data_IF_126165687737
#
_entry.id   IF_126165687737
#
_cell.length_a   1.000
_cell.length_b   1.000
_cell.length_c   1.000
_cell.angle_alpha   90.00
_cell.angle_beta   90.00
_cell.angle_gamma   90.00
#
_symmetry.space_group_name_H-M   'P 1'
#
loop_
_entity.id
_entity.type
_entity.pdbx_description
1 polymer ?
#
# COMPACT_ATOMS: atom_id res chain seq x y z
N UNK A 1 60.08 -33.47 -83.00
CA UNK A 1 58.79 -33.79 -82.87
C UNK A 1 58.13 -33.56 -81.49
N UNK A 2 57.86 -32.67 -80.89
CA UNK A 2 57.92 -32.07 -79.57
C UNK A 2 56.20 -32.02 -79.23
N UNK A 3 55.97 -33.50 -78.67
CA UNK A 3 54.31 -33.38 -78.92
C UNK A 3 54.06 -32.53 -77.54
N UNK A 4 53.49 -31.34 -77.78
CA UNK A 4 52.81 -30.44 -76.62
C UNK A 4 51.41 -30.63 -76.27
N UNK A 5 51.85 -31.47 -75.11
CA UNK A 5 50.61 -31.78 -74.12
C UNK A 5 49.35 -30.88 -73.82
N UNK A 6 48.08 -31.06 -74.05
CA UNK A 6 46.70 -29.90 -73.76
C UNK A 6 47.39 -29.86 -72.17
N UNK A 7 47.29 -28.66 -71.78
CA UNK A 7 47.09 -28.10 -69.98
C UNK A 7 45.74 -28.09 -69.67
N UNK A 8 45.55 -28.55 -69.14
CA UNK A 8 44.09 -28.70 -68.96
C UNK A 8 43.87 -27.21 -67.22
N UNK A 9 42.51 -26.25 -67.31
CA UNK A 9 42.37 -25.50 -66.23
C UNK A 9 42.40 -26.03 -64.84
N UNK A 10 42.66 -25.88 -63.80
CA UNK A 10 42.79 -26.01 -62.29
C UNK A 10 41.46 -25.97 -62.16
N UNK A 11 40.79 -27.68 -61.40
CA UNK A 11 39.18 -27.24 -60.67
C UNK A 11 38.92 -26.24 -59.66
N UNK A 12 37.71 -25.22 -60.16
CA UNK A 12 37.03 -24.33 -59.86
C UNK A 12 36.80 -24.73 -57.75
N UNK A 13 37.60 -23.89 -57.24
CA UNK A 13 37.57 -24.84 -55.79
C UNK A 13 36.48 -23.94 -55.16
N UNK A 14 35.13 -24.28 -55.01
CA UNK A 14 33.87 -23.66 -54.36
C UNK A 14 34.09 -23.45 -53.33
N UNK A 15 33.89 -21.93 -52.64
CA UNK A 15 34.41 -21.31 -50.61
C UNK A 15 33.38 -22.58 -49.85
N UNK A 16 34.03 -22.90 -49.14
CA UNK A 16 33.75 -23.96 -47.88
C UNK A 16 32.76 -23.15 -47.54
N UNK A 17 30.95 -22.94 -47.21
CA UNK A 17 30.12 -22.56 -46.73
C UNK A 17 30.66 -21.80 -45.04
N UNK A 18 30.50 -21.72 -44.56
CA UNK A 18 30.81 -20.98 -43.39
C UNK A 18 29.18 -21.19 -42.74
N UNK A 19 28.94 -23.02 -42.07
CA UNK A 19 28.47 -23.00 -41.36
C UNK A 19 27.86 -22.31 -40.12
N UNK A 20 26.84 -21.22 -40.11
CA UNK A 20 26.92 -20.28 -38.83
C UNK A 20 26.98 -20.88 -37.50
N UNK A 21 27.33 -20.63 -36.48
CA UNK A 21 27.33 -21.23 -35.17
C UNK A 21 25.64 -21.59 -34.66
N UNK A 22 25.40 -22.80 -33.72
CA UNK A 22 24.65 -23.06 -33.40
C UNK A 22 24.02 -21.96 -32.26
N UNK A 23 22.85 -21.17 -32.37
CA UNK A 23 22.18 -19.80 -31.52
C UNK A 23 22.06 -20.32 -30.28
N UNK A 24 22.31 -19.31 -29.11
CA UNK A 24 22.83 -19.56 -27.61
C UNK A 24 21.23 -19.68 -27.60
N UNK A 25 21.26 -21.11 -26.24
CA UNK A 25 20.01 -21.40 -25.60
C UNK A 25 18.88 -19.93 -24.54
N UNK A 26 17.77 -19.99 -25.19
CA UNK A 26 17.09 -18.20 -24.42
C UNK A 26 16.78 -18.69 -23.11
N UNK A 27 17.69 -18.95 -22.35
CA UNK A 27 17.11 -19.30 -20.89
C UNK A 27 16.82 -18.05 -19.74
N UNK A 28 17.37 -16.72 -20.59
CA UNK A 28 16.78 -15.09 -19.65
C UNK A 28 15.22 -15.49 -18.67
N UNK A 29 14.11 -16.04 -19.78
CA UNK A 29 12.56 -15.48 -18.96
C UNK A 29 12.60 -16.68 -18.31
N UNK A 30 12.77 -18.19 -17.96
CA UNK A 30 12.99 -18.95 -17.01
C UNK A 30 13.31 -18.62 -15.97
N UNK A 31 14.87 -18.04 -15.90
CA UNK A 31 15.48 -17.67 -14.83
C UNK A 31 14.92 -16.27 -13.95
N UNK A 32 14.63 -15.61 -15.03
CA UNK A 32 13.54 -14.11 -14.87
C UNK A 32 12.10 -14.52 -13.58
N UNK A 33 11.63 -15.61 -14.19
CA UNK A 33 10.48 -16.35 -13.68
C UNK A 33 10.81 -16.66 -12.38
N UNK A 34 11.77 -17.45 -12.25
CA UNK A 34 12.06 -18.03 -11.26
C UNK A 34 12.48 -17.14 -9.97
N UNK A 35 13.42 -16.23 -9.92
CA UNK A 35 13.74 -15.48 -9.11
C UNK A 35 12.76 -14.33 -8.86
N UNK A 36 11.56 -13.46 -9.50
CA UNK A 36 10.27 -12.77 -9.27
C UNK A 36 9.47 -13.65 -8.63
N UNK A 37 9.42 -15.23 -9.01
CA UNK A 37 8.56 -16.29 -8.22
C UNK A 37 8.74 -16.06 -6.73
N UNK A 38 10.61 -16.13 -6.70
CA UNK A 38 10.79 -17.26 -5.24
C UNK A 38 10.97 -15.65 -4.25
N UNK A 39 10.59 -14.28 -4.98
CA UNK A 39 10.92 -13.08 -4.01
C UNK A 39 9.80 -12.67 -3.57
N UNK A 40 9.07 -13.08 -4.46
CA UNK A 40 7.33 -12.97 -4.58
C UNK A 40 6.73 -13.45 -3.32
N UNK A 41 7.10 -15.08 -3.01
CA UNK A 41 7.07 -15.76 -2.46
C UNK A 41 7.19 -15.28 -0.80
N UNK A 42 8.53 -15.06 -0.82
CA UNK A 42 9.36 -14.82 0.60
C UNK A 42 8.23 -13.35 0.81
N UNK A 43 7.92 -12.26 0.18
CA UNK A 43 7.41 -11.18 1.03
C UNK A 43 5.97 -11.31 0.61
N UNK A 44 4.89 -12.70 0.35
CA UNK A 44 3.81 -13.26 0.41
C UNK A 44 3.61 -13.21 2.23
N UNK A 45 4.51 -13.35 3.06
CA UNK A 45 4.59 -13.95 4.28
C UNK A 45 4.23 -12.20 5.26
N UNK A 46 4.27 -11.54 4.51
CA UNK A 46 4.84 -9.93 5.40
C UNK A 46 3.33 -9.59 5.26
N UNK A 47 2.70 -9.37 6.10
CA UNK A 47 0.84 -9.05 5.68
C UNK A 47 0.62 -7.49 5.49
N UNK A 48 1.83 -6.48 5.50
CA UNK A 48 1.79 -5.38 4.91
C UNK A 48 2.89 -4.93 3.75
N UNK A 49 3.15 -5.82 3.37
CA UNK A 49 3.81 -6.25 2.05
C UNK A 49 3.65 -6.35 0.89
N UNK A 50 2.17 -7.12 1.39
CA UNK A 50 1.63 -7.73 0.25
C UNK A 50 0.74 -6.96 -0.79
N UNK A 51 0.39 -5.52 -1.13
CA UNK A 51 0.33 -4.86 -2.13
C UNK A 51 1.15 -4.74 -2.69
N UNK A 52 2.95 -4.20 -2.28
CA UNK A 52 3.93 -4.31 -3.45
C UNK A 52 3.98 -5.77 -4.11
N UNK A 53 3.71 -6.80 -3.55
CA UNK A 53 4.05 -8.17 -3.96
C UNK A 53 2.90 -8.68 -5.15
N UNK A 54 1.93 -7.90 -5.19
CA UNK A 54 1.04 -8.30 -6.25
C UNK A 54 1.55 -8.37 -7.85
N UNK A 55 2.22 -6.95 -8.22
CA UNK A 55 2.66 -6.54 -9.44
C UNK A 55 4.50 -7.80 -9.60
N UNK A 56 5.00 -8.06 -8.60
CA UNK A 56 5.96 -9.31 -8.47
C UNK A 56 5.60 -10.81 -8.80
N UNK A 57 4.68 -10.89 -8.16
CA UNK A 57 3.83 -12.48 -8.51
C UNK A 57 3.56 -12.59 -9.71
N UNK A 58 2.92 -11.70 -10.46
CA UNK A 58 2.19 -11.83 -11.64
C UNK A 58 3.30 -11.68 -12.89
N UNK A 59 4.47 -10.73 -12.58
CA UNK A 59 5.36 -11.10 -13.27
C UNK A 59 6.20 -11.82 -13.86
N UNK A 60 6.47 -12.67 -12.18
CA UNK A 60 6.77 -14.16 -11.98
C UNK A 60 6.15 -14.94 -12.92
N UNK A 61 4.88 -15.29 -13.00
CA UNK A 61 3.93 -16.53 -13.97
C UNK A 61 4.27 -16.11 -15.22
N UNK A 62 3.97 -14.76 -15.45
CA UNK A 62 4.24 -14.72 -16.97
C UNK A 62 5.51 -15.04 -17.30
N UNK A 63 6.44 -14.52 -17.25
CA UNK A 63 8.08 -14.79 -17.14
C UNK A 63 8.51 -16.42 -17.27
N UNK A 64 8.17 -16.99 -16.25
CA UNK A 64 7.90 -18.33 -15.79
C UNK A 64 6.96 -18.90 -16.93
N UNK A 65 6.15 -18.69 -17.50
CA UNK A 65 5.22 -19.30 -18.50
C UNK A 65 5.57 -19.16 -20.01
N UNK A 66 6.38 -18.00 -20.38
CA UNK A 66 7.54 -17.81 -21.57
C UNK A 66 8.40 -18.59 -21.35
N UNK A 67 8.54 -18.88 -20.40
CA UNK A 67 10.05 -19.49 -20.41
C UNK A 67 9.72 -21.13 -20.51
N UNK A 68 8.75 -21.39 -19.69
CA UNK A 68 8.46 -22.96 -20.56
C UNK A 68 8.39 -23.07 -21.72
N UNK A 69 7.25 -22.11 -21.91
CA UNK A 69 6.67 -22.16 -23.87
C UNK A 69 8.05 -22.23 -24.56
N UNK A 70 9.42 -21.39 -23.89
CA UNK A 70 10.41 -21.58 -24.91
C UNK A 70 10.68 -22.76 -24.70
N UNK A 71 11.16 -23.38 -23.59
CA UNK A 71 11.83 -24.40 -23.45
C UNK A 71 11.06 -26.10 -23.85
N UNK A 72 9.78 -25.73 -23.82
CA UNK A 72 9.17 -26.87 -24.69
C UNK A 72 8.89 -26.48 -26.13
N UNK A 73 9.37 -25.17 -27.29
CA UNK A 73 9.38 -25.36 -28.63
C UNK A 73 11.00 -25.60 -28.45
N UNK A 74 11.93 -26.38 -27.68
CA UNK A 74 13.48 -26.65 -28.16
C UNK A 74 14.30 -25.22 -27.92
N UNK A 75 14.07 -23.94 -27.54
CA UNK A 75 15.01 -23.00 -27.59
C UNK A 75 15.23 -22.70 -26.31
N UNK A 76 14.86 -23.40 -25.29
CA UNK A 76 15.33 -23.03 -23.69
C UNK A 76 15.85 -24.31 -23.63
N UNK A 77 16.80 -24.54 -22.71
CA UNK A 77 17.07 -25.81 -21.77
C UNK A 77 16.67 -25.89 -20.22
N UNK A 78 16.28 -24.87 -19.51
CA UNK A 78 15.88 -24.50 -18.01
C UNK A 78 14.98 -24.85 -17.66
N UNK A 79 13.88 -26.13 -18.81
CA UNK A 79 12.80 -26.46 -18.19
C UNK A 79 12.10 -26.56 -16.84
N UNK A 80 13.38 -27.31 -16.12
CA UNK A 80 12.75 -27.53 -14.64
C UNK A 80 12.56 -26.24 -13.49
N UNK A 81 13.75 -25.07 -13.79
CA UNK A 81 13.70 -23.52 -13.47
C UNK A 81 12.48 -22.95 -13.73
N UNK A 82 12.18 -23.13 -15.02
CA UNK A 82 10.95 -22.60 -15.52
C UNK A 82 9.64 -23.26 -14.65
N UNK A 83 9.57 -24.45 -14.51
CA UNK A 83 8.59 -25.31 -13.62
C UNK A 83 8.69 -24.63 -12.54
N UNK A 84 9.77 -24.77 -11.85
CA UNK A 84 9.88 -24.20 -10.59
C UNK A 84 9.33 -22.86 -9.93
N UNK A 85 9.79 -22.02 -11.03
CA UNK A 85 9.71 -20.46 -11.40
C UNK A 85 7.72 -20.52 -11.39
N UNK A 86 7.20 -21.16 -11.96
CA UNK A 86 5.57 -21.25 -12.28
C UNK A 86 4.92 -21.47 -10.75
N UNK A 87 5.47 -22.69 -10.04
CA UNK A 87 5.14 -23.33 -9.05
C UNK A 87 5.21 -22.42 -7.99
N UNK A 88 6.59 -21.48 -7.58
CA UNK A 88 6.29 -20.67 -6.60
C UNK A 88 5.69 -19.75 -6.89
N UNK A 89 5.01 -18.96 -7.64
CA UNK A 89 4.60 -18.09 -8.28
C UNK A 89 3.29 -18.48 -7.59
N UNK A 90 2.52 -19.40 -8.71
CA UNK A 90 1.49 -20.11 -8.00
C UNK A 90 0.67 -20.16 -6.62
N UNK A 91 2.07 -20.48 -5.48
CA UNK A 91 2.10 -20.87 -3.97
C UNK A 91 1.92 -19.53 -3.83
N UNK A 92 2.60 -18.83 -3.96
CA UNK A 92 2.68 -17.11 -3.81
C UNK A 92 1.49 -16.23 -4.46
N UNK A 93 0.72 -16.89 -5.24
CA UNK A 93 -0.24 -16.22 -5.63
C UNK A 93 -1.73 -17.10 -4.48
N UNK A 94 -1.58 -18.24 -4.63
CA UNK A 94 -2.53 -18.61 -3.56
C UNK A 94 -2.35 -18.09 -2.38
N UNK A 95 -0.95 -17.94 -1.61
CA UNK A 95 -0.84 -17.61 -0.03
C UNK A 95 -1.54 -15.67 -0.59
N UNK A 96 -1.26 -15.57 -1.21
CA UNK A 96 -1.59 -13.64 -1.36
C UNK A 96 -2.95 -13.67 -1.16
N UNK A 97 -4.06 -14.57 -2.31
CA UNK A 97 -5.32 -14.86 -1.97
C UNK A 97 -6.08 -15.02 -0.97
N UNK A 98 -5.17 -16.25 -0.25
CA UNK A 98 -5.98 -16.81 1.09
C UNK A 98 -5.87 -15.45 1.68
N UNK A 99 -4.62 -14.92 1.92
CA UNK A 99 -4.78 -13.71 3.21
C UNK A 99 -5.50 -12.82 2.58
N UNK A 100 -6.22 -12.17 1.55
CA UNK A 100 -7.00 -11.10 0.82
C UNK A 100 -8.53 -11.50 1.08
N UNK A 101 -8.54 -13.18 1.01
CA UNK A 101 -9.91 -13.71 1.24
C UNK A 101 -10.11 -13.58 3.21
N UNK A 102 -8.85 -13.79 3.89
CA UNK A 102 -8.76 -13.69 5.34
C UNK A 102 -9.10 -12.42 5.78
N UNK A 103 -8.58 -11.34 5.35
CA UNK A 103 -8.75 -10.19 5.23
C UNK A 103 -9.85 -9.26 5.19
N UNK A 104 -10.50 -9.38 3.58
CA UNK A 104 -11.89 -9.47 3.15
C UNK A 104 -13.15 -10.01 4.21
N UNK A 105 -12.81 -11.05 4.65
CA UNK A 105 -13.51 -12.02 5.75
C UNK A 105 -13.70 -11.10 7.09
N UNK A 106 -12.49 -10.83 7.69
CA UNK A 106 -12.35 -9.77 8.63
C UNK A 106 -12.94 -8.42 8.80
N UNK A 107 -13.12 -7.91 7.44
CA UNK A 107 -13.76 -6.74 7.22
C UNK A 107 -15.39 -7.13 7.26
N UNK A 108 -15.98 -8.49 6.37
CA UNK A 108 -17.10 -8.40 6.67
C UNK A 108 -17.77 -8.93 7.94
N UNK A 109 -17.18 -9.54 8.55
CA UNK A 109 -17.80 -10.05 9.62
C UNK A 109 -17.68 -8.71 10.50
N UNK A 110 -16.97 -7.57 10.81
CA UNK A 110 -17.18 -6.76 11.25
C UNK A 110 -18.46 -6.19 11.20
N UNK A 111 -19.37 -6.38 9.90
CA UNK A 111 -20.96 -5.97 9.64
C UNK A 111 -21.48 -6.59 9.79
N UNK A 112 -21.80 -7.74 10.46
CA UNK A 112 -22.37 -8.86 10.73
C UNK A 112 -22.93 -9.72 12.34
N UNK A 113 -22.20 -9.20 12.79
CA UNK A 113 -22.01 -9.34 14.30
C UNK A 113 -23.15 -8.20 15.33
N UNK A 114 -24.23 -7.50 14.36
CA UNK A 114 -24.90 -6.65 15.05
C UNK A 114 -26.58 -7.46 15.22
N UNK A 115 -26.70 -8.87 15.24
CA UNK A 115 -28.45 -9.21 15.48
C UNK A 115 -28.59 -9.52 16.94
N UNK A 116 -28.90 -8.31 17.57
CA UNK A 116 -29.35 -8.95 19.20
C UNK A 116 -31.16 -8.61 18.46
N UNK A 117 -31.76 -9.32 18.77
CA UNK A 117 -33.87 -9.55 18.76
C UNK A 117 -33.66 -8.11 19.74
N UNK A 118 -34.62 -7.12 19.24
CA UNK A 118 -35.56 -6.39 19.76
C UNK A 118 -35.87 -5.05 19.82
N UNK A 119 -35.83 -4.39 18.93
CA UNK A 119 -37.14 -3.28 18.92
C UNK A 119 -37.77 -2.34 18.00
N UNK A 120 -38.38 -2.47 17.01
CA UNK A 120 -38.66 -1.24 16.42
C UNK A 120 -38.40 -0.60 15.28
N UNK A 121 -38.44 -1.27 13.88
CA UNK A 121 -38.30 -0.89 12.71
C UNK A 121 -38.35 1.16 12.99
N UNK A 122 -37.86 1.44 11.82
CA UNK A 122 -37.91 3.01 10.95
C UNK A 122 -37.04 2.51 9.86
N UNK A 123 -37.82 2.61 8.75
CA UNK A 123 -37.44 2.64 7.74
C UNK A 123 -37.59 3.91 6.97
N UNK A 124 -36.64 4.52 6.82
CA UNK A 124 -36.32 5.35 6.17
C UNK A 124 -34.80 5.89 5.17
N UNK A 125 -34.68 5.71 4.02
CA UNK A 125 -34.63 6.35 2.66
C UNK A 125 -33.72 7.95 2.88
N UNK A 126 -32.73 7.71 2.27
CA UNK A 126 -31.46 8.67 2.35
C UNK A 126 -31.85 9.78 2.59
N UNK A 127 -31.19 10.55 3.79
CA UNK A 127 -31.19 11.85 4.28
C UNK A 127 -29.34 11.77 3.98
N UNK A 128 -29.02 12.95 3.60
CA UNK A 128 -27.51 13.30 3.54
C UNK A 128 -27.24 13.55 5.60
N UNK A 129 -26.53 12.68 6.13
CA UNK A 129 -26.08 12.87 6.92
C UNK A 129 -24.85 14.29 7.30
N UNK A 130 -26.00 15.02 8.01
CA UNK A 130 -25.35 16.26 8.25
C UNK A 130 -24.05 15.52 8.96
N UNK A 131 -22.95 16.27 8.45
CA UNK A 131 -21.85 16.50 9.05
C UNK A 131 -21.65 16.56 10.52
N UNK A 132 -21.24 15.75 10.83
CA UNK A 132 -20.91 15.97 12.32
C UNK A 132 -19.87 17.42 13.13
N UNK A 133 -20.08 18.42 14.06
CA UNK A 133 -19.43 19.32 14.27
C UNK A 133 -18.19 18.64 15.51
N UNK A 134 -17.85 19.62 16.15
CA UNK A 134 -16.32 19.74 16.99
C UNK A 134 -17.38 19.00 18.59
N UNK A 135 -16.84 18.33 19.62
CA UNK A 135 -17.38 17.63 20.36
C UNK A 135 -18.55 16.61 19.96
N UNK A 136 -19.19 16.20 18.73
CA UNK A 136 -19.73 15.10 17.84
C UNK A 136 -18.49 14.01 17.73
N UNK A 137 -18.93 12.39 18.43
CA UNK A 137 -18.81 11.35 18.12
C UNK A 137 -18.69 10.94 16.72
N UNK A 138 -17.81 10.76 15.90
CA UNK A 138 -17.63 10.12 14.44
C UNK A 138 -16.88 8.68 14.65
N UNK A 139 -17.20 7.96 14.06
CA UNK A 139 -16.69 6.43 13.72
C UNK A 139 -15.76 5.80 12.56
N UNK A 140 -15.20 5.45 12.51
CA UNK A 140 -14.75 4.43 11.36
C UNK A 140 -13.46 3.29 12.02
N UNK A 141 -14.12 2.19 11.36
CA UNK A 141 -13.26 1.08 11.36
C UNK A 141 -13.44 0.65 13.27
N UNK A 142 -12.39 0.23 13.90
CA UNK A 142 -12.04 0.23 15.16
C UNK A 142 -12.26 1.22 16.09
N UNK A 143 -12.04 2.54 15.59
CA UNK A 143 -12.03 3.56 16.39
C UNK A 143 -13.34 4.77 16.50
N UNK A 144 -13.48 5.26 17.43
CA UNK A 144 -13.85 6.63 17.29
C UNK A 144 -13.62 7.15 18.05
N UNK A 145 -14.22 8.89 17.41
CA UNK A 145 -13.05 9.40 17.36
C UNK A 145 -14.04 11.02 18.22
N UNK A 146 -13.69 11.83 18.56
CA UNK A 146 -14.33 13.09 18.90
C UNK A 146 -12.79 14.37 18.52
N UNK A 147 -13.25 15.30 18.03
CA UNK A 147 -12.70 16.76 18.41
C UNK A 147 -12.54 17.35 18.73
N UNK A 148 -11.88 17.59 19.93
CA UNK A 148 -12.37 18.12 20.80
C UNK A 148 -12.26 20.00 20.99
N UNK A 149 -11.02 20.21 20.34
CA UNK A 149 -10.61 21.72 19.92
C UNK A 149 -9.62 22.04 18.88
N UNK A 150 -10.03 23.12 18.39
CA UNK A 150 -8.75 23.11 17.16
C UNK A 150 -8.16 24.25 17.52
N UNK A 151 -6.84 24.41 17.22
CA UNK A 151 -6.46 25.57 17.65
C UNK A 151 -5.33 26.20 16.20
N UNK A 152 -6.06 27.21 16.16
CA UNK A 152 -5.41 27.93 14.38
C UNK A 152 -4.08 28.73 15.08
N UNK A 153 -3.29 28.33 13.98
CA UNK A 153 -2.26 30.04 14.01
C UNK A 153 -0.87 30.06 14.67
N UNK A 154 -0.26 28.49 14.88
CA UNK A 154 0.92 28.98 15.89
C UNK A 154 2.41 28.87 14.25
N UNK A 155 3.02 29.52 14.48
CA UNK A 155 4.15 29.23 13.20
C UNK A 155 5.06 28.56 13.85
N UNK A 156 5.42 28.26 14.88
CA UNK A 156 6.64 27.15 15.62
C UNK A 156 5.83 26.32 16.76
N UNK A 157 6.46 25.08 16.43
CA UNK A 157 6.16 24.46 17.75
C UNK A 157 7.44 24.32 18.43
N UNK A 158 7.57 23.82 20.07
CA UNK A 158 8.67 24.14 20.98
C UNK A 158 9.67 24.51 20.71
N UNK A 159 10.92 24.31 21.50
CA UNK A 159 11.80 25.17 21.83
C UNK A 159 13.60 24.92 21.34
N UNK A 160 14.52 25.56 21.15
CA UNK A 160 15.89 25.31 20.79
C UNK A 160 15.98 24.10 19.97
N UNK A 161 16.67 23.16 20.20
CA UNK A 161 16.82 21.66 19.18
C UNK A 161 15.86 21.34 18.59
N UNK A 162 14.78 21.47 19.66
CA UNK A 162 13.35 20.78 19.31
C UNK A 162 12.63 21.56 17.90
N UNK A 163 12.87 22.60 18.33
CA UNK A 163 11.90 23.78 17.62
C UNK A 163 11.72 23.45 16.21
N UNK A 164 10.29 23.54 15.91
CA UNK A 164 9.90 23.04 14.35
C UNK A 164 9.00 24.58 14.05
N UNK A 165 9.03 24.52 12.54
CA UNK A 165 8.77 26.09 11.55
C UNK A 165 7.98 25.70 10.61
N UNK A 166 6.77 25.93 11.08
CA UNK A 166 5.83 25.98 9.79
C UNK A 166 6.49 26.66 8.46
N UNK A 167 6.17 25.89 7.34
CA UNK A 167 6.02 26.46 6.30
C UNK A 167 4.98 27.74 5.86
N UNK A 168 3.96 27.48 6.35
CA UNK A 168 2.98 28.52 6.96
C UNK A 168 2.59 28.54 7.88
N UNK A 169 1.70 27.87 8.65
CA UNK A 169 1.28 27.94 9.62
C UNK A 169 0.69 26.53 10.32
N UNK A 170 1.25 26.37 11.56
CA UNK A 170 0.39 25.05 12.40
C UNK A 170 -1.07 24.99 12.28
N UNK A 171 -1.91 24.15 12.64
CA UNK A 171 -3.19 24.09 13.47
C UNK A 171 -2.81 22.76 14.18
N UNK A 172 -3.16 22.85 15.46
CA UNK A 172 -3.42 21.65 15.93
C UNK A 172 -5.00 21.63 16.23
N UNK A 173 -5.04 19.74 16.18
CA UNK A 173 -6.48 19.22 16.21
C UNK A 173 -6.30 18.30 17.46
N UNK A 174 -7.70 18.23 18.38
CA UNK A 174 -7.21 17.89 19.82
C UNK A 174 -8.36 16.82 19.67
N UNK A 175 -7.79 15.78 19.90
CA UNK A 175 -8.34 14.75 19.71
C UNK A 175 -8.71 13.80 21.03
N UNK A 176 -10.06 13.07 21.18
CA UNK A 176 -10.37 11.84 21.60
C UNK A 176 -10.61 10.51 20.49
N UNK A 177 -9.65 9.62 20.89
CA UNK A 177 -9.43 8.69 20.47
C UNK A 177 -10.11 7.26 21.49
N UNK A 178 -10.79 6.46 20.95
CA UNK A 178 -11.40 5.38 21.70
C UNK A 178 -11.13 4.00 20.93
N UNK A 179 -10.69 3.51 21.19
CA UNK A 179 -10.70 1.59 20.64
C UNK A 179 -12.10 1.13 20.94
N UNK A 180 -12.95 1.12 20.50
CA UNK A 180 -14.16 0.10 20.01
C UNK A 180 -13.91 -1.37 19.73
N UNK A 181 -12.94 -1.60 19.13
CA UNK A 181 -12.58 -2.80 18.17
C UNK A 181 -12.60 -3.76 19.51
N UNK A 182 -12.33 -5.06 19.11
CA UNK A 182 -11.86 -6.14 19.78
C UNK A 182 -10.31 -6.37 20.41
N UNK A 183 -9.39 -5.93 19.62
CA UNK A 183 -8.16 -5.93 19.78
C UNK A 183 -7.48 -4.64 19.57
N UNK A 184 -6.29 -4.81 20.77
CA UNK A 184 -5.28 -3.67 20.88
C UNK A 184 -4.61 -2.85 19.50
N UNK A 185 -4.68 -1.56 19.39
CA UNK A 185 -4.39 -1.08 17.52
C UNK A 185 -3.59 0.42 17.97
N UNK A 186 -3.00 0.64 17.75
CA UNK A 186 -2.79 1.71 17.43
C UNK A 186 -2.87 2.89 16.11
N UNK A 187 -3.00 4.53 17.10
CA UNK A 187 -3.82 5.59 16.63
C UNK A 187 -2.19 5.91 15.44
N UNK A 188 -2.25 5.92 14.07
CA UNK A 188 -1.98 6.93 13.59
C UNK A 188 -1.99 8.07 13.15
N UNK A 189 -1.54 9.49 13.98
CA UNK A 189 -1.95 10.83 12.95
C UNK A 189 -1.15 11.28 11.67
N UNK A 190 -0.84 10.69 10.94
CA UNK A 190 -0.35 10.14 9.98
C UNK A 190 -1.36 10.31 8.70
N UNK A 191 -2.80 8.89 9.60
CA UNK A 191 -3.36 8.76 8.25
C UNK A 191 -4.90 10.10 8.39
N UNK A 192 -4.76 11.09 9.20
CA UNK A 192 -5.60 12.15 9.23
C UNK A 192 -5.39 13.26 8.02
N UNK A 193 -6.60 13.85 7.62
CA UNK A 193 -6.48 14.80 6.67
C UNK A 193 -7.31 16.15 6.83
N UNK A 194 -6.50 16.71 7.30
CA UNK A 194 -7.37 18.31 7.18
C UNK A 194 -7.63 18.96 5.56
N UNK A 195 -8.85 19.41 5.72
CA UNK A 195 -9.94 20.00 4.92
C UNK A 195 -9.63 21.56 4.72
N UNK A 196 -9.46 22.42 3.62
CA UNK A 196 -9.93 23.27 3.63
C UNK A 196 -11.55 23.93 2.86
N UNK A 197 -12.21 24.40 2.60
CA UNK A 197 -13.46 25.29 2.10
C UNK A 197 -13.35 25.26 0.88
N UNK A 198 -12.16 25.14 -0.18
CA UNK A 198 -12.17 24.30 -1.33
C UNK A 198 -12.12 22.63 -1.29
N UNK A 199 -11.88 21.99 -0.36
CA UNK A 199 -11.41 20.62 -0.34
C UNK A 199 -9.97 20.40 -0.82
N UNK A 200 -9.33 20.70 -0.61
CA UNK A 200 -7.88 20.96 -0.80
C UNK A 200 -7.38 19.88 0.81
N UNK A 201 -6.66 18.99 1.04
CA UNK A 201 -6.40 17.97 1.36
C UNK A 201 -4.62 18.72 2.37
N UNK A 202 -4.70 18.40 2.95
CA UNK A 202 -3.20 18.85 4.11
C UNK A 202 -2.65 17.57 4.80
N UNK A 203 -1.76 16.88 4.55
CA UNK A 203 -1.07 15.72 5.69
C UNK A 203 -0.49 16.20 7.02
N UNK A 204 -0.89 15.46 7.70
CA UNK A 204 -0.59 15.72 9.29
C UNK A 204 0.84 15.57 9.72
N UNK A 205 2.19 16.66 10.14
CA UNK A 205 2.81 16.89 10.62
C UNK A 205 3.52 15.84 12.34
N UNK A 206 3.36 14.73 11.91
CA UNK A 206 3.34 14.08 12.51
C UNK A 206 4.77 14.00 13.82
N UNK A 207 5.71 14.11 12.88
CA UNK A 207 7.32 14.38 13.52
C UNK A 207 6.89 15.83 14.56
N UNK A 208 6.81 17.05 13.97
CA UNK A 208 6.45 18.08 14.97
C UNK A 208 5.46 17.91 16.18
N UNK A 209 4.59 16.69 15.49
CA UNK A 209 3.48 16.94 17.18
C UNK A 209 3.86 15.86 17.73
N UNK A 210 4.94 14.50 17.66
CA UNK A 210 5.58 14.02 18.47
C UNK A 210 6.49 14.24 19.43
N UNK A 211 7.28 14.99 18.70
CA UNK A 211 8.71 16.21 19.38
C UNK A 211 8.35 16.96 20.35
N UNK A 212 7.35 17.91 19.92
CA UNK A 212 6.99 18.84 20.81
C UNK A 212 5.67 19.25 21.55
N UNK A 213 4.81 18.51 21.48
CA UNK A 213 3.39 18.07 22.28
C UNK A 213 3.69 16.78 22.93
N UNK A 214 3.17 16.83 24.27
CA UNK A 214 3.70 16.05 25.13
C UNK A 214 2.42 14.93 24.91
N UNK A 215 0.92 15.69 24.86
CA UNK A 215 0.04 14.82 24.94
C UNK A 215 -0.24 14.27 23.07
N UNK A 216 0.66 13.91 22.32
CA UNK A 216 0.87 13.23 21.26
C UNK A 216 1.67 12.52 21.63
N UNK A 217 2.13 11.80 22.29
CA UNK A 217 3.11 10.54 22.18
C UNK A 217 2.21 9.74 22.98
N UNK A 218 0.93 10.05 23.43
CA UNK A 218 -0.21 8.53 24.11
C UNK A 218 -0.43 7.81 22.87
N UNK A 219 -0.01 8.79 21.57
CA UNK A 219 -0.64 7.83 20.18
C UNK A 219 0.53 7.17 19.91
N UNK A 220 1.81 7.21 20.72
CA UNK A 220 3.27 6.19 20.47
C UNK A 220 2.57 4.58 20.84
N UNK A 221 1.77 4.39 21.62
CA UNK A 221 1.13 3.27 22.02
C UNK A 221 -0.51 2.75 21.54
N UNK A 222 -0.36 0.88 21.68
CA UNK A 222 -1.13 0.53 21.26
C UNK A 222 -2.59 0.80 22.69
N UNK A 223 -3.36 1.42 21.99
CA UNK A 223 -5.04 1.77 22.81
C UNK A 223 -5.46 0.36 22.64
N UNK A 224 -5.81 -0.49 23.68
CA UNK A 224 -6.07 -1.73 24.30
C UNK A 224 -7.87 -1.53 24.08
N UNK A 225 -8.90 -2.35 24.00
CA UNK A 225 -10.38 -2.28 23.90
C UNK A 225 -10.96 -1.65 25.16
N UNK A 226 -11.75 -0.77 24.63
CA UNK A 226 -12.37 0.65 25.98
C UNK A 226 -11.72 1.19 26.35
N UNK A 227 -10.79 1.41 26.15
CA UNK A 227 -9.38 2.67 26.62
C UNK A 227 -9.40 3.80 25.38
N UNK A 228 -9.62 4.52 26.37
CA UNK A 228 -9.80 6.20 25.54
C UNK A 228 -8.08 7.01 25.58
N UNK A 229 -7.80 7.53 24.37
CA UNK A 229 -6.72 8.35 25.14
C UNK A 229 -6.92 9.86 24.42
N UNK A 230 -6.02 10.80 25.16
CA UNK A 230 -6.07 12.41 24.03
C UNK A 230 -4.94 12.36 23.76
N UNK A 231 -5.03 13.42 22.67
CA UNK A 231 -4.06 13.60 22.25
C UNK A 231 -3.95 14.83 20.30
N UNK A 232 -3.20 15.36 20.02
CA UNK A 232 -2.84 16.58 19.13
C UNK A 232 -2.62 16.06 17.92
N UNK A 233 -3.15 16.32 16.70
CA UNK A 233 -2.72 15.83 15.29
C UNK A 233 -2.34 17.58 15.15
N UNK A 234 -1.24 17.66 14.32
CA UNK A 234 -1.03 18.69 13.78
C UNK A 234 0.07 18.80 12.20
N UNK A 235 -1.33 19.80 11.78
CA UNK A 235 -1.13 20.18 10.50
C UNK A 235 -0.30 21.75 9.43
N UNK A 236 0.22 21.47 8.65
CA UNK A 236 0.64 22.82 7.99
C UNK A 236 0.29 23.63 6.67
N UNK A 237 -0.80 24.65 7.05
CA UNK A 237 -1.46 25.29 6.41
C UNK A 237 -0.75 26.70 5.61
N UNK A 238 -1.06 26.88 4.59
CA UNK A 238 -0.66 28.24 4.01
C UNK A 238 -1.54 29.64 4.99
N UNK A 239 -1.18 30.60 5.11
CA UNK A 239 -1.46 30.80 6.33
C UNK A 239 -2.67 32.84 5.69
N UNK A 240 -3.06 32.16 4.67
CA UNK A 240 -4.06 32.97 3.65
C UNK A 240 -5.27 31.72 3.71
N UNK A 241 -5.26 30.29 4.23
CA UNK A 241 -6.54 29.43 4.14
C UNK A 241 -6.63 29.01 6.26
N UNK A 242 -7.83 29.03 6.17
CA UNK A 242 -8.67 28.57 7.44
C UNK A 242 -9.15 26.81 7.13
N UNK A 243 -8.70 25.98 8.26
CA UNK A 243 -9.50 24.21 8.26
C UNK A 243 -11.14 24.91 8.05
N UNK A 244 -11.23 23.86 7.45
CA UNK A 244 -13.06 23.77 7.52
C UNK A 244 -13.62 22.42 7.71
N UNK A 245 -13.19 21.21 7.55
CA UNK A 245 -12.99 20.15 7.99
C UNK A 245 -11.88 19.20 8.40
N UNK A 246 -11.85 17.99 9.09
CA UNK A 246 -11.26 16.84 9.27
C UNK A 246 -11.97 15.35 8.90
N UNK A 247 -11.09 14.98 8.53
CA UNK A 247 -11.06 13.40 7.80
C UNK A 247 -9.93 12.33 8.84
N UNK A 248 -11.31 11.46 9.35
CA UNK A 248 -10.31 11.16 10.44
C UNK A 248 -10.78 9.24 10.20
N UNK A 249 -9.33 8.66 10.16
CA UNK A 249 -9.17 7.28 9.77
C UNK A 249 -8.59 6.67 10.98
N UNK A 250 -8.89 5.37 11.30
CA UNK A 250 -8.73 4.26 11.70
C UNK A 250 -7.22 4.09 11.07
N UNK A 251 -7.29 4.03 9.83
CA UNK A 251 -5.90 2.63 9.19
C UNK A 251 -6.04 3.73 7.44
N UNK A 252 -4.84 3.59 6.92
CA UNK A 252 -4.99 4.02 6.01
C UNK A 252 -5.48 3.51 4.79
N UNK A 253 -6.44 2.35 4.76
CA UNK A 253 -7.29 2.01 3.78
C UNK A 253 -8.94 2.32 4.32
N UNK A 254 -9.12 2.91 5.59
CA UNK A 254 -10.49 3.07 5.93
C UNK A 254 -11.42 4.08 5.41
N UNK A 255 -11.92 3.87 5.26
CA UNK A 255 -13.51 4.96 4.57
C UNK A 255 -13.06 6.15 5.39
N UNK A 256 -12.88 6.13 6.32
CA UNK A 256 -12.63 7.72 6.71
C UNK A 256 -14.33 8.56 7.65
N UNK A 257 -13.79 9.17 8.63
CA UNK A 257 -15.30 9.74 8.88
C UNK A 257 -15.27 11.40 9.12
N UNK A 258 -15.90 12.35 8.65
CA UNK A 258 -15.72 13.26 8.67
C UNK A 258 -16.24 14.27 9.55
N UNK A 259 -15.09 15.52 10.19
CA UNK A 259 -16.27 16.04 10.82
C UNK A 259 -16.14 17.65 10.34
N UNK A 260 -16.88 18.74 10.69
CA UNK A 260 -16.67 19.86 10.75
C UNK A 260 -16.07 20.64 11.42
N UNK A 261 -15.28 21.68 11.07
CA UNK A 261 -14.10 22.30 12.19
C UNK A 261 -14.58 23.92 12.38
N UNK A 262 -15.68 24.20 11.39
CA UNK A 262 -16.69 25.24 11.06
C UNK A 262 -17.94 25.12 11.63
N UNK A 263 -18.38 26.11 12.12
CA UNK A 263 -20.06 26.12 12.03
C UNK A 263 -20.67 27.20 12.40
#
# INVERSE_FOLDING_TARGET
MTQQFPQYPPPYQQPAGHLAPPAPPQNGFGTAGFVLGLVGLLFSFIPLVGVIAWPLVILGLIFAGVGLARARAGRATNKGLAIAGLACSALGLLVCILYASAFASAVSSSTTDADAPGTTLATGSGDAQATAGLGQEVRDGSFAFTVTKVEPGVKTLGDGFLKSTAQGHYVLVHLTVTNIGKDAQMFSGGNQKLLDAQGREFDADTGAAVMNLPDSQSFLNNINPGNSVNGTVVFDMPTDVAPAAIELHDSAFSGGATVALTG
#
